data_IF_385893433182
#
_entry.id   IF_385893433182
#
_cell.length_a   1.000
_cell.length_b   1.000
_cell.length_c   1.000
_cell.angle_alpha   90.00
_cell.angle_beta   90.00
_cell.angle_gamma   90.00
#
_symmetry.space_group_name_H-M   'P 1'
#
loop_
_entity.id
_entity.type
_entity.pdbx_description
1 polymer ?
#
# COMPACT_ATOMS: atom_id res chain seq x y z
N UNK A 1 -13.18 -7.28 -17.28
CA UNK A 1 -12.08 -6.48 -15.84
C UNK A 1 -12.88 -7.76 -14.98
N UNK A 2 -13.98 -7.81 -14.37
CA UNK A 2 -14.30 -8.78 -13.46
C UNK A 2 -13.98 -10.13 -13.66
N UNK A 3 -13.82 -11.15 -12.89
CA UNK A 3 -13.66 -12.48 -13.36
C UNK A 3 -13.95 -12.96 -12.03
N UNK A 4 -14.68 -13.82 -12.29
CA UNK A 4 -15.80 -15.14 -11.12
C UNK A 4 -14.73 -16.44 -11.35
N UNK A 5 -13.45 -16.57 -11.33
CA UNK A 5 -12.90 -17.62 -11.07
C UNK A 5 -12.20 -18.02 -10.15
N UNK A 6 -12.15 -17.05 -9.28
CA UNK A 6 -11.51 -17.63 -8.03
C UNK A 6 -12.21 -16.61 -7.33
N UNK A 7 -12.23 -16.84 -5.52
CA UNK A 7 -13.17 -16.52 -4.13
C UNK A 7 -12.58 -15.26 -4.09
N UNK A 8 -11.23 -15.03 -4.26
CA UNK A 8 -10.19 -13.60 -4.10
C UNK A 8 -9.45 -13.04 -5.13
N UNK A 9 -9.45 -11.86 -5.35
CA UNK A 9 -8.39 -11.63 -6.53
C UNK A 9 -7.82 -10.13 -5.22
N UNK A 10 -6.51 -10.21 -5.74
CA UNK A 10 -6.01 -8.36 -5.37
C UNK A 10 -5.19 -8.45 -6.64
N UNK A 11 -5.35 -7.11 -6.90
CA UNK A 11 -4.69 -6.51 -8.14
C UNK A 11 -4.21 -5.26 -7.44
N UNK A 12 -2.82 -5.46 -8.04
CA UNK A 12 -1.61 -4.27 -7.56
C UNK A 12 -1.72 -3.52 -9.13
N UNK A 13 -1.58 -2.41 -9.00
CA UNK A 13 -1.70 -1.35 -10.53
C UNK A 13 -0.59 -0.54 -10.49
N UNK A 14 -0.41 -0.44 -12.30
CA UNK A 14 0.97 0.33 -12.47
C UNK A 14 0.61 1.52 -12.47
N UNK A 15 0.91 2.22 -10.89
CA UNK A 15 0.37 3.76 -10.84
C UNK A 15 1.30 4.79 -11.05
N UNK A 16 2.73 4.27 -11.52
CA UNK A 16 3.55 5.13 -12.17
C UNK A 16 4.56 5.02 -10.72
N UNK A 17 4.76 4.57 -9.78
CA UNK A 17 5.54 4.64 -8.37
C UNK A 17 4.54 4.69 -7.42
N UNK A 18 3.25 5.05 -7.31
CA UNK A 18 1.95 5.06 -6.59
C UNK A 18 1.47 3.83 -6.24
N UNK A 19 1.10 3.73 -4.78
CA UNK A 19 0.03 2.52 -4.56
C UNK A 19 -1.13 2.85 -4.87
N UNK A 20 -1.99 1.74 -5.58
CA UNK A 20 -2.89 1.46 -6.29
C UNK A 20 -3.50 -0.06 -6.37
N UNK A 21 -4.62 -0.44 -5.82
CA UNK A 21 -4.90 -2.03 -5.14
C UNK A 21 -5.99 -2.12 -5.02
N UNK A 22 -6.92 -3.06 -5.99
CA UNK A 22 -8.09 -3.43 -5.86
C UNK A 22 -8.28 -4.81 -5.26
N UNK A 23 -9.08 -5.37 -4.42
CA UNK A 23 -9.50 -6.45 -4.12
C UNK A 23 -10.90 -6.73 -4.28
N UNK A 24 -11.29 -7.94 -4.59
CA UNK A 24 -12.44 -8.40 -4.89
C UNK A 24 -12.83 -9.48 -4.27
N UNK A 25 -13.36 -9.96 -3.46
CA UNK A 25 -13.80 -11.27 -3.08
C UNK A 25 -14.78 -11.99 -2.69
N UNK A 26 -15.58 -13.32 -2.88
CA UNK A 26 -17.05 -13.47 -2.68
C UNK A 26 -17.12 -13.40 -1.10
N UNK A 27 -17.96 -12.68 -0.28
CA UNK A 27 -18.38 -12.78 0.87
C UNK A 27 -19.10 -14.27 1.73
N UNK A 28 -18.76 -14.01 3.07
CA UNK A 28 -19.69 -15.17 3.65
C UNK A 28 -21.02 -15.29 3.39
N UNK A 29 -21.48 -13.97 3.01
CA UNK A 29 -23.12 -13.88 2.26
C UNK A 29 -23.26 -14.38 1.54
N UNK A 30 -22.24 -14.77 0.22
CA UNK A 30 -22.16 -15.59 -0.98
C UNK A 30 -22.28 -14.30 -1.97
N UNK A 31 -21.86 -12.75 -1.64
CA UNK A 31 -21.86 -12.17 -2.43
C UNK A 31 -20.90 -11.67 -2.54
N UNK A 32 -20.03 -10.42 -3.78
CA UNK A 32 -19.16 -10.26 -4.64
C UNK A 32 -18.88 -8.93 -4.10
N UNK A 33 -17.77 -8.84 -3.42
CA UNK A 33 -17.15 -7.18 -2.42
C UNK A 33 -15.95 -7.14 -3.14
N UNK A 34 -15.90 -5.38 -3.09
CA UNK A 34 -14.76 -4.94 -3.56
C UNK A 34 -14.09 -3.96 -2.67
N UNK A 35 -13.33 -4.40 -2.00
CA UNK A 35 -12.28 -3.18 -1.28
C UNK A 35 -10.91 -2.15 -2.17
N UNK A 36 -11.07 -0.99 -2.23
CA UNK A 36 -9.85 -0.10 -2.80
C UNK A 36 -8.85 0.23 -2.32
N UNK A 37 -7.45 0.18 -2.22
CA UNK A 37 -6.79 0.15 -1.26
C UNK A 37 -6.00 1.55 -2.31
N UNK A 38 -5.74 3.14 -2.06
CA UNK A 38 -5.38 4.24 -2.41
C UNK A 38 -5.66 3.99 -3.86
N UNK A 39 -4.76 4.87 -4.32
CA UNK A 39 -5.49 5.70 -5.87
C UNK A 39 -4.17 6.07 -6.43
N UNK A 40 -2.87 5.69 -6.40
CA UNK A 40 -1.73 6.36 -7.35
C UNK A 40 -2.47 7.87 -7.47
N UNK A 41 -0.95 8.67 -8.28
CA UNK A 41 -1.68 9.92 -8.99
C UNK A 41 -2.94 9.98 -9.39
N UNK A 42 -3.74 11.23 -9.61
CA UNK A 42 -4.37 11.77 -10.69
C UNK A 42 -5.05 10.79 -11.75
N UNK A 43 -3.55 10.72 -12.33
CA UNK A 43 -3.99 10.60 -13.76
C UNK A 43 -4.43 9.24 -13.96
N UNK A 44 -4.10 7.49 -12.70
CA UNK A 44 -4.65 7.06 -12.44
C UNK A 44 -6.00 6.57 -11.90
N UNK A 45 -6.78 7.86 -11.72
CA UNK A 45 -8.46 7.69 -12.01
C UNK A 45 -8.66 7.38 -13.04
N UNK A 46 -8.34 8.36 -14.46
CA UNK A 46 -8.97 8.13 -15.46
C UNK A 46 -8.49 6.92 -16.46
N UNK A 47 -7.03 6.06 -15.90
CA UNK A 47 -6.47 4.78 -16.61
C UNK A 47 -6.69 3.67 -15.79
N UNK A 48 -7.06 3.84 -14.42
CA UNK A 48 -7.38 2.55 -14.03
C UNK A 48 -8.54 2.49 -12.92
N UNK A 49 -8.95 3.94 -12.05
CA UNK A 49 -9.74 3.62 -11.43
C UNK A 49 -11.23 3.53 -11.99
N UNK A 50 -11.49 4.86 -12.81
CA UNK A 50 -12.41 4.94 -13.24
C UNK A 50 -13.28 3.73 -13.89
N UNK A 51 -12.54 3.21 -15.14
CA UNK A 51 -12.62 1.94 -15.71
C UNK A 51 -13.23 0.39 -14.77
N UNK A 52 -12.03 0.60 -13.52
CA UNK A 52 -12.47 -0.24 -12.25
C UNK A 52 -14.21 -0.23 -11.65
N UNK A 53 -14.08 1.12 -11.16
CA UNK A 53 -15.19 1.42 -10.75
C UNK A 53 -16.86 1.46 -11.71
N UNK A 54 -16.49 1.72 -12.96
CA UNK A 54 -17.92 1.42 -14.14
C UNK A 54 -17.58 0.36 -14.18
N UNK A 55 -16.62 -0.97 -14.37
CA UNK A 55 -17.42 -2.26 -14.23
C UNK A 55 -17.45 -2.98 -13.08
N UNK A 56 -17.52 -2.41 -12.12
CA UNK A 56 -18.27 -2.73 -10.40
C UNK A 56 -19.72 -2.48 -10.69
N UNK A 57 -19.91 -1.26 -10.88
CA UNK A 57 -21.28 -0.63 -11.19
C UNK A 57 -22.36 -1.73 -12.20
N UNK A 58 -21.46 -2.03 -13.51
CA UNK A 58 -22.13 -2.20 -14.45
C UNK A 58 -22.78 -3.46 -13.81
N UNK A 59 -21.94 -4.47 -13.01
CA UNK A 59 -22.46 -5.74 -12.66
C UNK A 59 -23.43 -5.83 -11.52
N UNK A 60 -23.65 -4.47 -11.11
CA UNK A 60 -24.82 -4.10 -9.86
C UNK A 60 -23.94 -4.15 -8.68
N UNK A 61 -22.63 -4.80 -8.24
CA UNK A 61 -21.77 -4.40 -7.07
C UNK A 61 -21.23 -2.95 -6.67
N UNK A 62 -20.89 -3.00 -5.63
CA UNK A 62 -20.42 -1.26 -5.47
C UNK A 62 -18.98 -1.44 -4.25
N UNK A 63 -18.18 -0.56 -4.18
CA UNK A 63 -17.13 -0.85 -3.43
C UNK A 63 -17.76 -0.73 -1.91
N UNK A 64 -17.28 -1.55 -1.21
CA UNK A 64 -17.51 -1.31 0.82
C UNK A 64 -16.97 -1.16 0.90
N UNK A 65 -15.46 -0.41 0.92
CA UNK A 65 -14.39 0.01 1.38
C UNK A 65 -13.32 0.47 0.74
N UNK A 66 -12.81 2.25 0.62
CA UNK A 66 -12.05 2.64 0.41
C UNK A 66 -11.04 3.06 1.23
N UNK A 67 -9.65 2.47 1.41
CA UNK A 67 -9.09 2.94 2.08
C UNK A 67 -7.89 3.63 1.51
N UNK A 68 -7.54 5.18 2.00
CA UNK A 68 -6.99 6.17 2.14
C UNK A 68 -5.35 6.33 2.96
N UNK A 69 -4.46 5.42 2.84
CA UNK A 69 -3.51 5.27 3.64
C UNK A 69 -3.04 6.30 4.26
N UNK A 70 -2.17 7.02 3.89
CA UNK A 70 -1.95 8.19 4.09
C UNK A 70 -2.35 9.56 3.05
N UNK A 71 -2.48 10.64 3.29
CA UNK A 71 -2.42 12.08 2.25
C UNK A 71 -1.01 12.21 1.44
N UNK A 72 -0.39 11.81 0.41
CA UNK A 72 0.48 11.78 -0.64
C UNK A 72 -0.18 11.54 -1.76
N UNK A 73 0.66 12.42 -2.70
CA UNK A 73 -0.28 12.65 -3.93
C UNK A 73 -0.27 11.27 -4.57
N UNK A 74 0.82 10.45 -4.78
CA UNK A 74 0.77 8.80 -5.47
C UNK A 74 0.16 7.99 -4.81
N UNK A 75 -1.29 8.22 -3.50
CA UNK A 75 -1.86 7.25 -2.24
C UNK A 75 -3.29 8.19 -2.87
N UNK A 76 -3.39 9.45 -2.45
CA UNK A 76 -4.38 9.84 -2.91
C UNK A 76 -5.08 10.43 -4.39
N UNK A 77 -4.19 10.35 -5.11
CA UNK A 77 -4.87 11.25 -6.45
C UNK A 77 -6.00 10.57 -7.44
N UNK A 78 -5.88 9.22 -7.07
CA UNK A 78 -7.15 8.90 -8.02
C UNK A 78 -8.76 9.05 -7.06
N UNK A 79 -7.99 8.98 -5.65
CA UNK A 79 -9.40 9.68 -4.95
C UNK A 79 -9.58 10.90 -5.37
N UNK A 80 -8.80 11.87 -5.44
CA UNK A 80 -9.14 13.23 -6.27
C UNK A 80 -9.95 13.25 -7.20
N UNK A 81 -9.60 12.55 -8.26
CA UNK A 81 -10.13 12.50 -9.76
C UNK A 81 -12.07 11.84 -9.27
N UNK A 82 -11.93 11.22 -8.35
CA UNK A 82 -13.28 10.27 -7.96
C UNK A 82 -14.33 11.55 -7.68
N UNK A 83 -13.58 12.06 -7.16
CA UNK A 83 -14.39 13.43 -6.41
C UNK A 83 -15.02 14.46 -7.46
N UNK A 84 -13.84 14.22 -8.62
CA UNK A 84 -14.27 15.60 -9.94
C UNK A 84 -14.94 15.33 -10.74
N UNK A 85 -15.04 13.33 -10.51
CA UNK A 85 -16.22 12.70 -11.52
C UNK A 85 -17.00 13.68 -11.86
N UNK A 86 -18.00 14.58 -12.66
CA UNK A 86 -19.23 14.53 -12.61
C UNK A 86 -20.55 13.58 -13.65
N UNK A 87 -19.65 12.11 -14.13
CA UNK A 87 -20.35 11.30 -14.63
C UNK A 87 -20.92 10.40 -13.69
N UNK A 88 -20.23 10.56 -12.51
CA UNK A 88 -20.42 9.51 -11.27
C UNK A 88 -21.77 10.02 -10.60
N UNK A 89 -23.18 10.31 -11.05
CA UNK A 89 -24.20 10.56 -9.96
C UNK A 89 -24.43 10.54 -8.24
N UNK A 90 -24.79 8.74 -8.07
CA UNK A 90 -24.66 8.29 -7.19
C UNK A 90 -23.48 7.75 -6.45
N UNK A 91 -21.78 8.67 -5.82
CA UNK A 91 -21.05 8.29 -5.77
C UNK A 91 -21.45 7.57 -4.09
N UNK A 92 -22.45 8.42 -3.59
CA UNK A 92 -22.30 7.98 -2.03
C UNK A 92 -22.90 6.21 -2.31
N UNK A 93 -23.73 5.59 -3.25
CA UNK A 93 -23.75 4.46 -3.41
C UNK A 93 -23.01 3.46 -3.93
N UNK A 94 -21.75 4.04 -4.95
CA UNK A 94 -20.94 3.42 -5.51
C UNK A 94 -19.90 3.03 -4.52
N UNK A 95 -19.38 3.81 -3.52
CA UNK A 95 -18.78 3.98 -2.43
C UNK A 95 -19.19 4.24 -0.89
N UNK A 96 -19.24 2.77 0.06
CA UNK A 96 -19.70 3.07 0.84
C UNK A 96 -19.15 3.36 1.98
N UNK A 97 -18.11 3.13 2.45
CA UNK A 97 -17.33 3.74 3.13
C UNK A 97 -15.96 4.01 2.68
N UNK A 98 -15.41 4.92 3.38
CA UNK A 98 -14.12 5.13 2.92
C UNK A 98 -13.31 5.22 4.46
N UNK A 99 -12.26 4.86 4.55
CA UNK A 99 -11.18 5.12 6.09
C UNK A 99 -9.91 6.03 5.26
N UNK A 100 -9.93 7.39 6.16
CA UNK A 100 -9.54 8.26 6.13
C UNK A 100 -9.09 9.12 7.17
N UNK A 101 -7.95 8.85 7.46
CA UNK A 101 -7.33 9.84 8.54
C UNK A 101 -6.89 11.06 8.47
N UNK A 102 -7.94 12.10 8.90
CA UNK A 102 -7.77 13.47 8.62
C UNK A 102 -7.45 14.31 10.11
N UNK A 103 -7.19 15.69 10.14
CA UNK A 103 -7.16 16.25 11.08
C UNK A 103 -8.07 17.06 11.35
N UNK A 104 -8.45 16.84 12.97
CA UNK A 104 -10.27 16.74 13.42
C UNK A 104 -10.57 18.64 13.16
N UNK A 105 -9.47 19.22 13.10
CA UNK A 105 -10.02 21.11 12.79
C UNK A 105 -10.27 21.21 11.41
N UNK A 106 -11.28 22.45 11.42
CA UNK A 106 -11.29 22.88 9.98
C UNK A 106 -10.03 23.89 9.86
N UNK A 107 -9.64 23.77 8.70
CA UNK A 107 -8.36 24.43 8.07
C UNK A 107 -8.85 25.47 7.28
N UNK A 108 -8.48 26.33 6.96
CA UNK A 108 -8.57 27.51 6.22
C UNK A 108 -8.03 27.00 4.70
N UNK A 109 -8.43 27.09 3.75
CA UNK A 109 -8.03 26.59 2.21
C UNK A 109 -6.70 27.81 2.27
N UNK A 110 -5.67 26.91 2.05
CA UNK A 110 -4.15 28.23 2.11
C UNK A 110 -3.47 27.13 1.11
N UNK A 111 -2.38 28.73 0.43
CA UNK A 111 -1.18 27.95 -0.76
C UNK A 111 -0.32 27.11 0.06
N UNK A 112 -0.79 25.95 0.77
CA UNK A 112 0.41 25.16 1.84
C UNK A 112 0.73 23.82 0.68
N UNK A 113 1.45 23.11 0.88
CA UNK A 113 1.95 21.70 0.17
C UNK A 113 0.86 21.00 -0.40
N UNK A 114 1.66 21.08 -1.84
CA UNK A 114 -0.02 20.32 -2.72
C UNK A 114 -0.48 19.03 -2.02
N UNK A 115 0.00 18.24 -1.49
CA UNK A 115 -0.40 16.90 -0.42
C UNK A 115 -1.40 17.45 0.41
N UNK A 116 -1.75 18.62 1.63
CA UNK A 116 -2.09 18.88 2.83
C UNK A 116 -3.56 19.43 1.64
N UNK A 117 -3.11 20.20 1.25
CA UNK A 117 -4.34 21.11 0.49
C UNK A 117 -5.01 20.13 -0.28
N UNK A 118 -4.66 18.98 -0.96
CA UNK A 118 -5.39 17.84 -1.68
C UNK A 118 -6.45 17.10 -0.39
N UNK A 119 -5.41 16.99 0.83
CA UNK A 119 -5.96 16.14 1.40
C UNK A 119 -7.10 17.08 2.63
N UNK A 120 -7.07 18.12 2.58
CA UNK A 120 -8.36 19.08 2.76
C UNK A 120 -9.53 19.30 1.92
N UNK A 121 -8.90 19.19 1.14
CA UNK A 121 -9.91 19.10 -0.43
C UNK A 121 -10.87 17.88 -0.50
N UNK A 122 -10.37 16.63 -0.24
CA UNK A 122 -10.66 15.65 0.37
C UNK A 122 -12.04 15.34 1.45
N UNK A 123 -11.39 15.70 2.60
CA UNK A 123 -11.82 15.74 3.64
C UNK A 123 -13.40 16.70 3.29
N UNK A 124 -13.19 17.83 3.20
CA UNK A 124 -14.28 18.40 2.90
C UNK A 124 -15.35 17.93 1.78
N UNK A 125 -14.82 17.47 0.52
CA UNK A 125 -15.60 16.39 0.08
C UNK A 125 -16.76 15.03 0.31
N UNK A 126 -15.77 14.40 1.84
CA UNK A 126 -15.93 13.71 2.25
C UNK A 126 -17.42 13.85 3.23
N UNK A 127 -17.30 15.17 3.36
CA UNK A 127 -17.87 15.93 4.54
C UNK A 127 -19.43 16.07 3.87
N UNK A 128 -19.13 16.47 2.80
CA UNK A 128 -20.28 17.33 2.04
C UNK A 128 -21.20 16.04 1.47
N UNK A 129 -21.01 15.23 1.04
CA UNK A 129 -21.84 13.74 0.85
C UNK A 129 -22.12 12.87 2.06
N UNK A 130 -21.52 13.08 3.32
CA UNK A 130 -22.03 12.66 4.92
C UNK A 130 -20.91 11.17 4.58
N UNK A 131 -19.81 11.17 4.27
CA UNK A 131 -18.91 9.59 4.21
C UNK A 131 -17.55 10.30 4.98
N UNK A 132 -17.52 11.18 5.47
CA UNK A 132 -16.15 11.27 6.53
C UNK A 132 -16.63 10.84 7.83
N UNK A 133 -15.44 9.91 7.81
CA UNK A 133 -14.90 9.04 9.08
C UNK A 133 -15.01 9.87 10.00
N UNK A 134 -16.17 9.21 11.16
CA UNK A 134 -16.06 10.01 12.22
C UNK A 134 -14.79 9.75 13.09
N UNK A 135 -14.82 8.36 13.56
CA UNK A 135 -13.21 7.96 14.14
C UNK A 135 -12.18 7.67 13.41
N UNK A 136 -10.83 8.03 13.61
CA UNK A 136 -9.52 7.85 13.28
C UNK A 136 -9.14 6.36 13.70
N UNK A 137 -8.43 6.10 12.28
CA UNK A 137 -8.22 4.38 11.95
C UNK A 137 -6.68 4.37 12.75
N UNK A 138 -7.19 3.78 13.87
CA UNK A 138 -5.48 3.40 14.55
C UNK A 138 -4.72 1.99 14.74
N UNK A 139 -3.98 1.71 15.22
CA UNK A 139 -3.34 0.42 16.15
C UNK A 139 -4.70 -0.27 17.45
N UNK A 140 -5.18 0.75 17.49
CA UNK A 140 -6.41 0.69 18.84
C UNK A 140 -7.93 0.72 17.62
N UNK A 141 -8.02 0.43 16.94
CA UNK A 141 -9.32 0.28 15.81
C UNK A 141 -9.93 -0.98 16.32
N UNK A 142 -8.62 -2.45 16.27
CA UNK A 142 -8.75 -3.64 16.54
C UNK A 142 -9.27 -4.56 15.36
N UNK A 143 -9.79 -5.68 15.15
CA UNK A 143 -10.07 -6.08 13.81
C UNK A 143 -12.08 -5.41 13.34
N UNK A 144 -11.70 -5.75 11.93
CA UNK A 144 -12.99 -4.74 11.06
C UNK A 144 -13.40 -6.41 10.22
N UNK A 145 -14.48 -6.91 10.58
CA UNK A 145 -14.70 -7.62 9.24
C UNK A 145 -15.97 -7.07 8.33
N UNK A 146 -15.15 -7.55 7.14
CA UNK A 146 -16.21 -7.17 5.80
C UNK A 146 -16.84 -8.55 5.23
N UNK A 147 -17.65 -9.19 5.68
CA UNK A 147 -18.57 -10.22 4.84
C UNK A 147 -17.25 -11.19 5.30
N UNK A 148 -16.79 -11.52 6.34
CA UNK A 148 -15.91 -12.41 6.48
C UNK A 148 -14.37 -12.30 6.12
N UNK A 149 -14.08 -11.17 5.77
CA UNK A 149 -12.68 -10.42 5.30
C UNK A 149 -12.31 -9.76 6.72
N UNK A 150 -11.22 -10.34 6.90
CA UNK A 150 -10.84 -9.38 7.83
C UNK A 150 -9.70 -8.86 8.26
N UNK A 151 -9.96 -7.27 8.59
CA UNK A 151 -8.62 -6.29 8.41
C UNK A 151 -8.29 -6.07 9.86
N UNK A 152 -7.25 -6.10 10.44
CA UNK A 152 -6.45 -5.94 11.52
C UNK A 152 -5.42 -4.90 11.58
N UNK A 153 -5.70 -3.76 11.85
CA UNK A 153 -4.74 -2.22 11.73
C UNK A 153 -3.21 -2.48 12.35
N UNK A 154 -2.41 -2.19 12.06
CA UNK A 154 -0.77 -2.00 12.66
C UNK A 154 -0.19 -0.96 13.04
N UNK A 155 -0.72 -0.20 12.51
CA UNK A 155 -0.60 1.39 12.39
C UNK A 155 -1.86 2.28 11.69
N UNK A 156 -1.44 3.56 12.10
CA UNK A 156 -0.35 4.58 12.81
C UNK A 156 -0.76 4.21 13.77
N UNK A 157 0.03 4.55 14.97
CA UNK A 157 -0.91 5.00 16.76
C UNK A 157 -1.36 5.95 16.72
N UNK A 158 -2.32 5.95 17.94
CA UNK A 158 -2.54 7.59 18.16
C UNK A 158 -1.73 8.40 18.22
N UNK A 159 -0.58 8.39 18.75
CA UNK A 159 0.35 9.21 19.35
C UNK A 159 0.94 9.91 17.72
N UNK A 160 1.05 9.00 16.69
CA UNK A 160 1.66 8.96 15.19
C UNK A 160 0.40 10.19 14.31
N UNK A 161 -0.67 9.44 14.72
CA UNK A 161 -1.97 10.49 14.17
C UNK A 161 -1.87 11.91 15.11
N UNK A 162 -1.73 12.39 16.22
CA UNK A 162 -1.96 13.51 16.82
C UNK A 162 -0.33 14.18 16.82
N UNK A 163 0.73 13.33 16.03
CA UNK A 163 2.23 14.29 15.60
C UNK A 163 1.33 14.73 13.85
N UNK A 164 0.97 13.54 13.55
CA UNK A 164 0.57 14.17 11.96
C UNK A 164 -0.22 15.58 11.99
N UNK A 165 -1.42 15.45 12.99
CA UNK A 165 -2.25 16.30 12.97
C UNK A 165 -2.00 18.10 12.85
N UNK A 166 -0.74 18.03 14.64
CA UNK A 166 0.52 19.29 13.93
C UNK A 166 1.14 19.87 13.25
N UNK A 167 1.28 18.79 12.27
CA UNK A 167 2.86 18.90 11.20
C UNK A 167 1.39 19.61 10.01
N UNK A 168 -0.05 19.33 10.23
CA UNK A 168 -0.69 19.75 8.97
C UNK A 168 -0.78 21.33 9.42
N UNK A 169 -0.86 21.57 10.37
CA UNK A 169 -1.33 23.38 10.83
C UNK A 169 -0.04 24.00 10.16
N UNK A 170 1.50 23.42 10.83
CA UNK A 170 2.24 23.61 11.05
C UNK A 170 2.75 24.15 9.23
N UNK A 171 2.73 22.78 8.40
CA UNK A 171 3.48 22.53 6.81
C UNK A 171 2.59 23.55 5.99
N UNK A 172 1.25 23.67 6.41
CA UNK A 172 0.35 25.03 5.74
C UNK A 172 0.75 25.76 5.66
N UNK A 173 1.33 26.82 6.70
CA UNK A 173 2.11 28.09 6.85
C UNK A 173 3.10 28.18 6.13
N UNK A 174 3.84 27.00 5.20
CA UNK A 174 5.24 27.07 4.62
C UNK A 174 5.09 27.11 3.19
N UNK A 175 5.89 27.65 2.69
CA UNK A 175 6.06 27.42 0.69
C UNK A 175 6.60 25.91 0.57
N UNK A 176 6.22 25.22 -0.84
CA UNK A 176 6.69 23.91 -1.26
C UNK A 176 8.34 24.07 -1.36
N UNK A 177 8.93 23.18 -0.18
CA UNK A 177 10.14 22.81 -0.32
C UNK A 177 10.40 21.85 -1.27
N UNK A 178 11.47 22.31 -2.32
CA UNK A 178 11.80 21.13 -3.29
C UNK A 178 12.54 19.48 -2.47
N UNK A 179 12.05 18.99 -3.16
CA UNK A 179 12.27 17.53 -3.10
C UNK A 179 13.81 17.48 -3.38
N UNK A 180 14.65 17.10 -2.49
CA UNK A 180 16.31 16.33 -2.74
C UNK A 180 16.15 15.46 -3.69
N UNK A 181 16.92 15.55 -4.92
CA UNK A 181 17.26 14.61 -5.43
C UNK A 181 18.16 13.48 -4.62
N UNK A 182 17.30 12.34 -4.72
CA UNK A 182 17.83 11.25 -4.22
C UNK A 182 18.88 10.29 -5.22
N UNK A 183 19.72 9.97 -4.66
CA UNK A 183 20.87 9.12 -5.91
C UNK A 183 20.13 7.81 -5.54
N UNK A 184 19.56 7.23 -6.84
CA UNK A 184 19.26 5.42 -6.78
C UNK A 184 20.63 5.19 -6.44
N UNK A 185 20.46 4.03 -5.52
CA UNK A 185 21.11 2.99 -5.57
C UNK A 185 21.78 1.40 -6.24
N UNK A 186 20.42 1.44 -7.32
CA UNK A 186 20.61 0.36 -8.44
C UNK A 186 21.87 -0.01 -9.28
N UNK A 187 23.16 1.19 -8.95
CA UNK A 187 24.25 0.49 -9.72
C UNK A 187 25.23 -0.30 -8.39
N UNK A 188 24.84 -0.42 -7.26
CA UNK A 188 25.21 -0.92 -6.48
C UNK A 188 25.09 -3.15 -6.15
N UNK A 189 25.91 -3.46 -6.07
CA UNK A 189 25.30 -4.81 -6.16
C UNK A 189 25.06 -5.20 -4.66
N UNK A 190 24.43 -6.68 -4.40
CA UNK A 190 23.49 -6.81 -3.32
C UNK A 190 24.58 -7.37 -2.37
N UNK A 191 25.69 -7.67 -2.75
CA UNK A 191 27.17 -7.85 -1.77
C UNK A 191 27.58 -6.75 -0.98
N UNK A 192 27.49 -5.38 -1.96
CA UNK A 192 28.10 -4.26 -1.54
C UNK A 192 27.32 -3.73 0.46
N UNK A 193 25.91 -4.64 0.27
CA UNK A 193 25.08 -3.86 1.06
C UNK A 193 24.92 -4.05 2.80
N UNK A 194 25.19 -3.55 3.66
CA UNK A 194 25.02 -4.53 5.23
C UNK A 194 23.28 -4.74 5.01
N UNK A 195 23.34 -5.66 5.10
CA UNK A 195 21.41 -6.08 5.52
C UNK A 195 21.20 -5.77 7.15
N UNK A 196 21.88 -5.65 8.07
CA UNK A 196 22.12 -5.23 9.13
C UNK A 196 22.05 -4.05 9.65
N UNK A 197 22.32 -3.11 8.51
CA UNK A 197 22.32 -1.22 8.88
C UNK A 197 21.10 -1.36 8.17
N UNK A 198 20.41 -0.20 9.51
CA UNK A 198 19.00 -0.12 9.33
C UNK A 198 19.11 1.81 10.00
N UNK A 199 18.67 2.60 8.92
CA UNK A 199 18.04 3.63 9.60
C UNK A 199 16.50 3.90 9.63
N UNK A 200 15.83 4.26 10.37
CA UNK A 200 14.18 4.22 10.10
C UNK A 200 13.94 5.83 9.37
N UNK A 201 13.15 5.60 8.54
CA UNK A 201 12.26 7.20 8.29
C UNK A 201 11.81 7.72 9.43
N UNK A 202 11.57 9.18 9.55
CA UNK A 202 11.14 9.96 10.54
C UNK A 202 9.84 10.98 10.15
N UNK A 203 9.51 10.69 8.37
CA UNK A 203 8.64 11.60 8.42
C UNK A 203 7.08 11.10 8.34
N UNK A 204 6.26 12.12 8.84
CA UNK A 204 5.30 12.52 9.95
C UNK A 204 4.00 11.52 9.00
N UNK A 205 4.27 12.17 7.70
CA UNK A 205 3.18 11.98 7.14
C UNK A 205 2.61 10.27 6.62
N UNK A 206 4.61 10.31 5.98
CA UNK A 206 4.56 8.48 6.88
C UNK A 206 4.11 7.68 7.81
N UNK A 207 4.65 8.08 8.87
CA UNK A 207 4.13 7.73 10.13
C UNK A 207 2.52 7.60 10.04
N UNK A 208 1.89 8.31 10.06
CA UNK A 208 0.40 8.15 10.01
C UNK A 208 -0.29 7.15 8.99
N UNK A 209 0.17 6.57 8.29
CA UNK A 209 -0.05 5.40 7.17
C UNK A 209 -0.47 4.21 7.99
N UNK A 210 -2.22 4.08 7.42
CA UNK A 210 -2.80 2.93 7.70
C UNK A 210 -2.28 1.63 7.07
N UNK A 211 -1.58 0.86 7.81
CA UNK A 211 -0.72 -0.25 7.87
C UNK A 211 -1.72 -1.52 8.37
N UNK A 212 -1.58 -2.82 8.01
CA UNK A 212 -2.88 -3.78 8.25
C UNK A 212 -2.65 -4.92 7.92
N UNK A 213 -3.08 -6.01 8.88
CA UNK A 213 -3.48 -7.40 8.31
C UNK A 213 -4.56 -7.81 7.41
N UNK A 214 -4.57 -8.27 6.61
CA UNK A 214 -5.99 -9.12 5.90
C UNK A 214 -5.66 -10.12 5.76
N UNK A 215 -7.05 -11.05 6.29
CA UNK A 215 -7.26 -12.07 6.40
C UNK A 215 -8.51 -12.66 6.12
N UNK A 216 -8.65 -13.51 5.03
CA UNK A 216 -9.48 -14.28 4.19
C UNK A 216 -9.50 -15.22 4.24
N UNK A 217 -10.60 -16.16 4.82
CA UNK A 217 -10.30 -17.95 4.94
C UNK A 217 -8.28 -18.33 4.95
N UNK A 218 -7.91 -19.03 4.13
CA UNK A 218 -6.66 -19.70 4.26
C UNK A 218 -5.30 -17.99 3.66
N UNK A 219 -6.27 -17.30 3.30
CA UNK A 219 -5.03 -15.90 2.91
C UNK A 219 -5.21 -14.78 3.97
N UNK A 220 -3.74 -14.40 3.79
CA UNK A 220 -3.21 -13.67 4.95
C UNK A 220 -2.36 -12.86 4.41
N UNK A 221 -2.50 -11.63 4.37
CA UNK A 221 -1.78 -10.48 3.74
C UNK A 221 -1.09 -9.41 4.46
N UNK A 222 0.16 -8.92 4.24
CA UNK A 222 0.20 -7.56 4.94
C UNK A 222 0.45 -6.66 4.02
N UNK A 223 -0.04 -5.18 4.46
CA UNK A 223 0.02 -4.05 3.69
C UNK A 223 0.52 -3.03 4.55
N UNK A 224 1.61 -2.85 4.45
CA UNK A 224 2.26 -1.61 4.95
C UNK A 224 2.27 -0.40 4.78
N UNK A 225 2.11 0.42 3.62
CA UNK A 225 1.59 0.96 2.95
C UNK A 225 2.88 1.73 2.87
N UNK A 226 3.15 3.77 3.54
CA UNK A 226 4.45 4.09 3.83
C UNK A 226 4.93 3.97 5.28
N UNK A 227 4.37 3.42 6.18
CA UNK A 227 4.41 3.15 7.66
C UNK A 227 5.56 2.73 7.81
N UNK A 228 6.06 3.55 9.55
CA UNK A 228 7.06 3.04 10.05
C UNK A 228 7.55 1.40 10.14
N UNK A 229 8.92 0.98 10.07
CA UNK A 229 8.48 -0.50 10.42
C UNK A 229 8.23 -0.53 11.83
N UNK A 230 8.78 0.25 13.40
CA UNK A 230 8.64 0.24 14.31
C UNK A 230 7.32 -0.31 14.57
N UNK A 231 6.53 0.56 13.76
CA UNK A 231 4.92 0.57 14.55
C UNK A 231 4.68 -0.71 14.05
N UNK A 232 4.56 -1.52 12.85
CA UNK A 232 4.07 -2.80 12.63
C UNK A 232 4.95 -3.72 13.16
N UNK A 233 6.24 -3.86 13.34
CA UNK A 233 6.86 -4.19 14.63
C UNK A 233 6.37 -4.61 16.27
N UNK A 234 6.15 -3.40 16.43
CA UNK A 234 5.63 -3.34 17.69
C UNK A 234 3.83 -4.00 18.02
N UNK A 235 3.16 -3.47 16.83
CA UNK A 235 1.99 -4.63 16.58
C UNK A 235 2.09 -5.80 16.62
N UNK A 236 2.91 -6.32 16.04
CA UNK A 236 2.74 -7.65 15.23
C UNK A 236 3.24 -8.50 16.54
N UNK A 237 4.15 -8.06 17.95
CA UNK A 237 4.95 -8.64 18.71
C UNK A 237 3.41 -8.56 20.17
N UNK A 238 2.26 -7.30 20.00
CA UNK A 238 1.51 -7.37 20.46
C UNK A 238 0.37 -8.68 20.24
N UNK A 239 1.03 -8.99 18.90
CA UNK A 239 0.18 -10.27 18.76
C UNK A 239 0.50 -11.20 18.62
N UNK A 240 1.38 -11.58 19.49
CA UNK A 240 2.07 -12.53 19.93
C UNK A 240 3.19 -13.16 18.92
N UNK A 241 3.56 -12.30 18.15
CA UNK A 241 4.53 -12.91 17.04
C UNK A 241 6.42 -12.47 17.38
N UNK A 242 7.09 -13.30 16.99
CA UNK A 242 8.34 -13.14 17.42
C UNK A 242 9.16 -13.97 16.13
N UNK A 243 10.71 -13.73 16.39
CA UNK A 243 11.42 -14.46 15.43
C UNK A 243 11.46 -16.09 15.26
N UNK A 244 11.22 -16.34 16.92
CA UNK A 244 11.14 -18.09 16.51
C UNK A 244 9.75 -18.58 16.34
N UNK A 245 8.77 -17.51 16.49
CA UNK A 245 7.24 -17.93 15.64
C UNK A 245 6.62 -16.64 15.00
N UNK A 246 7.13 -16.33 13.58
CA UNK A 246 6.76 -15.30 12.60
C UNK A 246 5.67 -15.68 12.23
N UNK A 247 4.92 -14.32 12.03
CA UNK A 247 3.93 -14.72 11.21
C UNK A 247 4.09 -15.06 9.37
N UNK A 248 3.06 -16.16 9.63
CA UNK A 248 3.43 -16.95 8.25
C UNK A 248 1.96 -16.09 7.64
N UNK A 249 2.95 -15.59 5.80
CA UNK A 249 1.80 -14.51 5.20
C UNK A 249 2.00 -15.32 3.11
N UNK A 250 0.90 -14.98 2.83
CA UNK A 250 1.12 -15.49 1.66
C UNK A 250 1.63 -14.08 0.68
N UNK A 251 1.28 -12.92 1.33
CA UNK A 251 2.23 -12.09 0.49
C UNK A 251 2.54 -10.88 1.67
N UNK A 252 3.55 -10.12 0.97
CA UNK A 252 3.65 -8.73 1.64
C UNK A 252 3.45 -7.55 0.35
N UNK A 253 3.12 -6.64 0.95
CA UNK A 253 2.86 -5.18 0.16
C UNK A 253 4.27 -4.37 0.70
N UNK A 254 5.05 -4.50 0.31
CA UNK A 254 6.22 -3.78 0.55
C UNK A 254 6.26 -2.50 1.23
N UNK A 255 6.67 -1.98 2.03
CA UNK A 255 6.34 -0.75 2.61
C UNK A 255 6.94 0.42 1.55
N UNK A 256 6.63 1.82 1.25
CA UNK A 256 7.07 3.10 0.77
C UNK A 256 7.87 2.39 -0.77
N UNK A 257 7.16 1.80 -1.34
CA UNK A 257 7.41 1.36 -2.31
C UNK A 257 8.77 0.85 -2.98
N UNK A 258 9.43 0.11 -1.41
CA UNK A 258 10.44 -0.48 -1.26
C UNK A 258 11.95 0.90 -0.78
N UNK A 259 11.49 1.74 -0.48
CA UNK A 259 12.50 2.39 0.68
C UNK A 259 13.31 1.26 1.31
N UNK A 260 14.76 1.89 1.25
CA UNK A 260 15.51 1.34 2.64
C UNK A 260 15.48 2.05 3.48
N UNK A 261 14.35 2.75 4.14
CA UNK A 261 14.56 3.19 5.75
C UNK A 261 13.14 2.55 5.96
N UNK A 262 12.49 1.65 5.34
CA UNK A 262 11.15 1.35 5.74
C UNK A 262 10.95 -0.28 5.74
N UNK A 263 11.91 -0.68 5.79
CA UNK A 263 11.49 -2.25 5.48
C UNK A 263 13.48 -2.81 6.58
N UNK A 264 12.56 -2.92 8.01
CA UNK A 264 13.72 -3.26 8.79
C UNK A 264 14.04 -4.78 9.14
N UNK A 265 15.16 -5.19 9.38
CA UNK A 265 15.96 -6.75 9.83
C UNK A 265 15.04 -7.18 11.03
N UNK A 266 14.20 -6.62 11.64
CA UNK A 266 13.28 -6.74 12.60
C UNK A 266 12.19 -7.24 12.29
N UNK A 267 11.85 -6.47 11.39
CA UNK A 267 10.18 -6.59 10.99
C UNK A 267 10.45 -7.85 9.91
N UNK A 268 11.61 -8.04 9.49
CA UNK A 268 12.13 -9.43 8.45
C UNK A 268 11.81 -10.48 9.60
N UNK A 269 12.42 -10.34 10.44
CA UNK A 269 12.35 -11.66 11.34
C UNK A 269 11.01 -11.47 12.08
N UNK A 270 9.96 -10.56 12.11
CA UNK A 270 8.76 -11.31 12.58
C UNK A 270 7.57 -11.82 11.74
N UNK A 271 8.10 -11.62 10.34
CA UNK A 271 7.54 -12.34 9.39
C UNK A 271 8.05 -13.81 8.18
N UNK A 272 7.06 -14.53 8.05
CA UNK A 272 7.23 -15.75 7.17
C UNK A 272 6.40 -15.62 5.97
N UNK A 273 7.10 -14.80 4.78
CA UNK A 273 6.73 -15.30 3.22
C UNK A 273 7.22 -15.51 2.52
N UNK A 274 6.78 -16.20 1.16
CA UNK A 274 7.59 -15.88 -0.01
C UNK A 274 7.33 -15.35 -1.11
N UNK A 275 6.64 -14.33 -0.97
CA UNK A 275 6.23 -13.24 -1.83
C UNK A 275 6.05 -11.42 -0.96
N UNK A 276 6.59 -11.15 -2.16
CA UNK A 276 6.89 -8.96 -1.97
C UNK A 276 6.35 -8.57 -2.31
N UNK A 277 5.88 -7.73 -3.13
CA UNK A 277 5.29 -6.78 -3.64
C UNK A 277 5.25 -5.60 -3.83
N UNK A 278 5.86 -4.79 -4.80
CA UNK A 278 6.32 -3.63 -4.97
C UNK A 278 5.61 -2.48 -5.91
N UNK A 279 5.14 -1.62 -5.38
CA UNK A 279 4.46 -0.50 -6.45
C UNK A 279 5.31 0.21 -6.73
N UNK A 280 6.12 0.15 -7.45
CA UNK A 280 7.76 0.74 -7.78
C UNK A 280 7.99 1.01 -9.49
N UNK A 281 8.18 1.87 -9.75
CA UNK A 281 8.94 2.06 -10.97
C UNK A 281 10.36 2.26 -11.70
N UNK A 282 11.08 2.75 -10.76
CA UNK A 282 12.77 2.76 -10.64
C UNK A 282 12.88 4.40 -11.22
N UNK A 283 11.95 5.23 -11.38
CA UNK A 283 11.90 6.38 -12.23
C UNK A 283 11.35 7.63 -10.96
N UNK A 284 9.90 7.40 -10.61
CA UNK A 284 9.66 8.77 -9.92
C UNK A 284 10.26 9.22 -8.67
N UNK A 285 10.69 8.14 -7.65
CA UNK A 285 11.34 8.08 -6.52
C UNK A 285 12.49 7.19 -6.29
N UNK A 286 12.57 6.67 -7.87
CA UNK A 286 13.80 5.69 -7.29
C UNK A 286 13.57 4.41 -6.77
N UNK A 287 12.75 4.00 -6.24
CA UNK A 287 12.41 3.08 -5.59
C UNK A 287 11.85 1.88 -6.31
N UNK A 288 12.11 0.82 -5.93
CA UNK A 288 12.94 0.08 -4.61
C UNK A 288 14.15 0.74 -5.00
N UNK A 289 14.59 0.65 -3.34
CA UNK A 289 15.72 0.86 -3.32
C UNK A 289 16.54 -0.66 -3.12
N UNK A 290 18.14 -1.11 -3.98
CA UNK A 290 18.69 -1.90 -4.33
C UNK A 290 19.00 -2.61 -2.61
N UNK A 291 19.37 -1.51 -1.89
CA UNK A 291 19.72 -2.01 -0.30
C UNK A 291 18.35 -2.63 0.21
N UNK A 292 16.90 -2.30 0.20
CA UNK A 292 15.58 -3.28 0.16
C UNK A 292 16.15 -4.33 -0.01
N UNK A 293 15.96 -4.79 -1.38
CA UNK A 293 16.09 -5.68 -2.09
C UNK A 293 16.88 -6.38 -1.60
N UNK A 294 18.19 -6.42 -0.96
CA UNK A 294 19.43 -7.00 -0.75
C UNK A 294 18.89 -7.04 0.54
N UNK A 295 18.67 -6.78 1.38
CA UNK A 295 17.93 -6.93 2.98
C UNK A 295 17.18 -8.08 3.01
N UNK A 296 15.69 -8.08 2.09
CA UNK A 296 15.09 -9.01 1.73
C UNK A 296 15.79 -10.48 1.30
N UNK A 297 16.56 -10.43 0.16
CA UNK A 297 17.08 -11.28 -0.35
C UNK A 297 18.26 -11.80 0.93
N UNK A 298 18.72 -11.41 1.07
CA UNK A 298 20.24 -12.20 2.22
C UNK A 298 19.18 -12.90 3.48
N UNK A 299 18.18 -11.76 3.97
CA UNK A 299 17.48 -12.62 4.63
C UNK A 299 16.76 -13.99 4.03
N UNK A 300 16.17 -14.07 3.28
CA UNK A 300 16.10 -15.35 2.88
C UNK A 300 16.79 -16.36 2.37
N UNK A 301 18.00 -15.98 1.82
CA UNK A 301 18.76 -16.46 1.58
C UNK A 301 19.84 -17.67 2.82
N UNK A 302 19.45 -17.40 3.98
CA UNK A 302 19.62 -17.61 5.12
C UNK A 302 18.60 -19.03 5.58
N UNK A 303 17.30 -18.68 5.14
CA UNK A 303 16.25 -19.52 5.67
C UNK A 303 16.00 -20.68 4.49
N UNK A 304 16.59 -20.22 3.45
CA UNK A 304 16.62 -21.33 2.02
C UNK A 304 15.37 -21.54 1.41
N UNK A 305 14.53 -20.34 1.93
CA UNK A 305 13.30 -20.20 0.93
C UNK A 305 13.30 -19.47 -0.47
N UNK A 306 12.31 -20.33 -1.80
CA UNK A 306 11.89 -19.67 -3.12
C UNK A 306 11.43 -18.33 -2.62
N UNK A 307 11.79 -17.53 -3.34
CA UNK A 307 11.43 -15.84 -3.18
C UNK A 307 10.50 -15.47 -3.86
N UNK A 308 10.12 -14.95 -4.45
CA UNK A 308 8.79 -14.22 -5.53
C UNK A 308 8.82 -12.50 -5.29
N UNK A 309 9.76 -11.91 -6.30
CA UNK A 309 9.62 -10.30 -6.20
C UNK A 309 8.47 -9.79 -7.25
N UNK A 310 7.43 -9.59 -6.95
CA UNK A 310 6.72 -9.02 -8.05
C UNK A 310 6.31 -7.40 -7.88
N UNK A 311 6.78 -6.75 -9.23
CA UNK A 311 7.03 -5.72 -9.01
C UNK A 311 5.64 -5.05 -10.12
N UNK A 312 4.95 -3.84 -9.64
CA UNK A 312 3.69 -3.11 -10.28
C UNK A 312 4.33 -2.39 -11.42
N UNK A 313 5.18 -2.54 -11.90
CA UNK A 313 5.83 -1.74 -12.98
C UNK A 313 6.89 -2.57 -13.75
N UNK A 314 7.11 -2.89 -15.22
CA UNK A 314 8.14 -3.17 -15.55
C UNK A 314 9.15 -2.01 -16.99
N UNK A 315 9.14 -1.08 -16.34
CA UNK A 315 10.11 -0.24 -16.39
C UNK A 315 11.25 -0.23 -16.58
N UNK A 316 12.28 0.10 -17.84
CA UNK A 316 13.89 -0.88 -18.03
C UNK A 316 14.25 -0.21 -16.50
N UNK A 317 14.78 0.57 -15.96
CA UNK A 317 14.86 0.40 -14.60
C UNK A 317 14.36 -0.26 -13.45
N UNK A 318 13.23 -0.80 -13.40
CA UNK A 318 12.79 -2.02 -12.44
C UNK A 318 13.40 -3.09 -13.28
N UNK A 319 13.41 -3.86 -14.56
CA UNK A 319 14.01 -4.97 -15.40
C UNK A 319 15.29 -4.72 -14.80
N UNK A 320 16.34 -3.84 -14.86
CA UNK A 320 17.69 -3.47 -14.67
C UNK A 320 18.33 -3.37 -13.22
N UNK A 321 17.47 -3.72 -12.32
CA UNK A 321 17.56 -3.47 -10.57
C UNK A 321 18.76 -5.18 -10.45
N UNK A 322 19.28 -5.86 -11.62
CA UNK A 322 19.99 -6.67 -11.10
C UNK A 322 20.73 -7.06 -11.95
N UNK A 323 21.24 -6.47 -13.03
CA UNK A 323 22.05 -6.55 -14.27
C UNK A 323 23.35 -6.50 -13.25
N UNK A 324 24.10 -5.95 -12.55
CA UNK A 324 24.84 -5.65 -12.12
C UNK A 324 25.43 -6.34 -11.09
N UNK A 325 24.69 -7.52 -10.86
CA UNK A 325 24.88 -8.47 -10.11
C UNK A 325 25.18 -9.75 -11.32
N UNK A 326 25.81 -10.86 -10.59
CA UNK A 326 26.34 -12.34 -11.27
C UNK A 326 25.25 -13.33 -10.52
N UNK A 327 24.62 -13.26 -11.43
CA UNK A 327 23.33 -15.17 -11.84
C UNK A 327 22.90 -14.63 -10.01
N UNK A 328 22.08 -13.67 -10.12
CA UNK A 328 21.89 -13.04 -8.30
C UNK A 328 20.51 -13.90 -8.12
N UNK A 329 19.51 -14.18 -9.42
CA UNK A 329 18.32 -15.61 -9.42
C UNK A 329 19.06 -16.87 -8.36
N UNK A 330 20.05 -17.28 -9.27
CA UNK A 330 20.77 -18.81 -8.60
C UNK A 330 21.33 -18.53 -7.25
N UNK A 331 21.91 -17.09 -6.77
CA UNK A 331 22.84 -17.21 -5.42
C UNK A 331 21.49 -17.15 -4.58
N UNK A 332 20.56 -16.22 -4.89
CA UNK A 332 19.63 -15.74 -3.64
C UNK A 332 18.57 -16.35 -3.90
N UNK A 333 18.65 -17.65 -4.54
CA UNK A 333 16.73 -18.64 -5.20
C UNK A 333 15.61 -17.76 -5.13
N UNK A 334 16.07 -16.69 -6.11
CA UNK A 334 14.50 -16.12 -6.46
C UNK A 334 14.08 -15.45 -7.77
N UNK A 335 12.91 -15.34 -7.86
CA UNK A 335 12.15 -15.07 -9.00
C UNK A 335 11.55 -13.73 -9.23
N UNK A 336 11.30 -12.78 -10.27
CA UNK A 336 10.59 -11.67 -10.97
C UNK A 336 9.75 -11.76 -11.77
N UNK A 337 8.29 -11.18 -11.19
CA UNK A 337 7.11 -11.06 -12.05
C UNK A 337 7.22 -9.70 -12.19
N UNK A 338 6.57 -8.81 -13.41
CA UNK A 338 6.20 -7.79 -13.56
C UNK A 338 4.65 -7.65 -14.58
N UNK A 339 4.22 -6.29 -13.76
CA UNK A 339 2.68 -6.60 -15.16
C UNK A 339 2.85 -6.19 -16.38
N UNK A 340 2.40 -7.49 -17.21
CA UNK A 340 2.32 -7.32 -18.64
C UNK A 340 0.66 -7.52 -18.70
N UNK A 341 0.05 -6.84 -19.25
CA UNK A 341 -1.39 -6.51 -19.56
C UNK A 341 -2.28 -7.69 -19.26
N UNK A 342 -2.66 -7.33 -18.17
CA UNK A 342 -4.04 -8.32 -17.18
C UNK A 342 -4.09 -9.35 -16.63
N UNK A 343 -2.65 -9.75 -16.20
CA UNK A 343 -2.39 -10.90 -15.06
C UNK A 343 -1.77 -10.67 -14.39
N UNK A 344 -0.50 -10.30 -14.80
CA UNK A 344 0.87 -10.94 -13.76
C UNK A 344 0.68 -10.61 -12.18
N UNK A 345 0.02 -8.98 -11.95
CA UNK A 345 -0.07 -8.49 -10.89
C UNK A 345 -1.62 -8.86 -10.11
N UNK A 346 -2.34 -9.59 -10.65
CA UNK A 346 -3.29 -10.14 -10.40
C UNK A 346 -2.89 -11.64 -9.58
N UNK A 347 -2.84 -11.10 -7.87
CA UNK A 347 -2.97 -12.35 -6.63
C UNK A 347 -4.18 -12.84 -6.71
N UNK A 348 -4.76 -14.16 -7.33
CA UNK A 348 -5.74 -14.57 -7.55
C UNK A 348 -5.61 -15.91 -6.58
N UNK A 349 -6.30 -16.30 -5.43
CA UNK A 349 -6.21 -16.97 -4.41
C UNK A 349 -7.52 -17.95 -4.19
N UNK A 350 -7.75 -19.37 -4.10
CA UNK A 350 -9.27 -19.91 -3.76
C UNK A 350 -10.36 -19.85 -4.76
N UNK A 351 -9.43 -21.25 -5.71
CA UNK A 351 -10.32 -20.87 -7.30
C UNK A 351 -11.71 -21.71 -6.88
N UNK A 352 -12.73 -20.93 -7.85
CA UNK A 352 -13.97 -21.48 -7.38
C UNK A 352 -14.19 -23.27 -8.72
N UNK A 353 -14.80 -23.40 -7.73
CA UNK A 353 -14.44 -25.26 -8.25
C UNK A 353 -15.95 -24.95 -8.81
N UNK A 354 -15.91 -25.71 -10.26
CA UNK A 354 -17.30 -25.81 -11.00
C UNK A 354 -17.91 -26.73 -10.72
#
# INVERSE_FOLDING_TARGET
MISNSYEITIKFFDAGGGDAIWIRYLGNDNLWHNILIDGGYVKSYDTIFKPVLSSISEVGECVDLWVITHIDLDHIGAVIGFTRDTSIVDKEKLVKLFWFNHAGFKISDTNGRIGYRQGIGLRTYLESINKLPIEQITDKTGVKDFYGLQITILSPTADKIAAADRDWIEREKKKPVRMSNSKGDHHKKIEDFDEQKFEENVDLANGSSIAFLLKFKDITGLFLADGHPTDAVNALKRLSYSERHPLSLNFVKVSHHGSKNNTSPELLGLINTGVYVFSANGITNKHPDKETLARILKHHAVIGKPLKLVFASNTTEIMSLFNVDEKPEQRYNFTQSFIEDHIQTTLKYLPINS
#
